data_IF_217264688951
#
_entry.id   IF_217264688951
#
_cell.length_a   1.000
_cell.length_b   1.000
_cell.length_c   1.000
_cell.angle_alpha   90.00
_cell.angle_beta   90.00
_cell.angle_gamma   90.00
#
_symmetry.space_group_name_H-M   'P 1'
#
loop_
_entity.id
_entity.type
_entity.pdbx_description
1 polymer ?
#
# COMPACT_ATOMS: atom_id res chain seq x y z
N UNK A 1 -0.27 -0.17 43.23
CA UNK A 1 -0.54 1.24 42.22
C UNK A 1 -2.10 1.62 41.59
N UNK A 2 -2.28 2.83 41.52
CA UNK A 2 -3.21 2.82 40.59
C UNK A 2 -3.69 2.10 38.98
N UNK A 3 -4.87 1.65 39.10
CA UNK A 3 -4.59 0.95 37.42
C UNK A 3 -4.54 2.12 36.27
N UNK A 4 -3.84 1.61 35.04
CA UNK A 4 -3.74 2.01 33.99
C UNK A 4 -5.06 2.52 33.65
N UNK A 5 -5.34 3.65 33.09
CA UNK A 5 -6.70 4.15 32.39
C UNK A 5 -6.50 3.81 30.79
N UNK A 6 -7.64 3.74 30.08
CA UNK A 6 -7.35 4.07 28.74
C UNK A 6 -7.40 5.35 28.16
N UNK A 7 -6.49 5.39 27.41
CA UNK A 7 -5.91 6.63 26.83
C UNK A 7 -5.02 7.80 27.94
N UNK A 8 -4.15 6.63 28.93
CA UNK A 8 -3.27 7.14 29.80
C UNK A 8 -1.99 7.44 29.08
N UNK A 9 -1.13 8.52 29.22
CA UNK A 9 -0.03 8.07 28.57
C UNK A 9 0.84 7.91 29.17
N UNK A 10 2.05 7.18 29.36
CA UNK A 10 3.26 6.15 29.99
C UNK A 10 4.26 6.63 29.36
N UNK A 11 5.31 6.69 30.09
CA UNK A 11 6.83 6.66 29.95
C UNK A 11 7.70 5.71 29.94
N UNK A 12 8.56 5.04 29.34
CA UNK A 12 9.01 3.67 29.24
C UNK A 12 10.97 4.29 29.27
N UNK A 13 11.61 3.90 29.75
CA UNK A 13 13.16 4.17 29.60
C UNK A 13 13.77 3.04 29.96
N UNK A 14 14.21 2.10 28.28
CA UNK A 14 14.55 1.12 27.97
C UNK A 14 16.30 1.39 28.55
N UNK A 15 16.84 2.25 29.03
CA UNK A 15 18.22 2.37 29.11
C UNK A 15 19.25 2.85 27.67
N UNK A 16 18.23 3.32 27.02
CA UNK A 16 19.01 3.60 25.37
C UNK A 16 20.28 4.67 25.73
N UNK A 17 21.42 4.94 25.41
CA UNK A 17 22.84 5.27 24.99
C UNK A 17 22.37 6.36 23.99
N UNK A 18 22.62 7.87 23.57
CA UNK A 18 21.83 8.85 24.80
C UNK A 18 20.55 8.09 25.30
N UNK A 19 20.60 8.56 26.50
CA UNK A 19 18.81 8.24 27.11
C UNK A 19 18.04 8.69 26.41
N UNK A 20 16.78 7.66 26.05
CA UNK A 20 15.73 8.28 25.23
C UNK A 20 14.25 7.30 26.43
N UNK A 21 13.96 8.21 26.87
CA UNK A 21 12.45 7.69 27.26
C UNK A 21 11.12 7.96 26.62
N UNK A 22 10.94 6.87 26.28
CA UNK A 22 9.72 7.12 25.51
C UNK A 22 7.91 6.99 25.70
N UNK A 23 7.08 7.84 24.90
CA UNK A 23 5.89 7.90 25.33
C UNK A 23 4.97 6.73 24.85
N UNK A 24 3.92 6.44 25.60
CA UNK A 24 3.21 5.99 25.15
C UNK A 24 1.89 5.85 25.85
N UNK A 25 0.85 5.55 24.14
CA UNK A 25 -0.71 6.05 24.77
C UNK A 25 -0.97 4.55 24.81
N UNK A 26 -1.59 4.08 25.95
CA UNK A 26 -2.15 3.21 26.54
C UNK A 26 -4.10 3.42 25.61
N UNK A 27 -3.94 2.42 24.83
CA UNK A 27 -5.38 2.46 24.04
C UNK A 27 -6.23 1.04 24.60
N UNK A 28 -5.92 0.12 24.00
CA UNK A 28 -6.66 -1.54 24.77
C UNK A 28 -6.15 -2.25 25.91
N UNK A 29 -6.61 -2.48 27.12
CA UNK A 29 -6.49 -3.41 27.80
C UNK A 29 -6.80 -4.97 27.28
N UNK A 30 -5.12 -5.80 27.13
CA UNK A 30 -5.10 -7.46 26.99
C UNK A 30 -5.57 -7.90 28.68
N UNK A 31 -4.89 -8.42 29.09
CA UNK A 31 -5.25 -8.63 30.41
C UNK A 31 -3.59 -8.33 31.44
N UNK A 32 -3.86 -8.15 32.83
CA UNK A 32 -3.05 -7.73 33.89
C UNK A 32 -1.92 -6.68 33.47
N UNK A 33 -0.85 -6.86 33.27
CA UNK A 33 -0.01 -5.80 33.03
C UNK A 33 0.21 -5.06 31.24
N UNK A 34 -0.57 -5.97 30.46
CA UNK A 34 -0.40 -5.99 29.03
C UNK A 34 -1.45 -5.20 28.46
N UNK A 35 -0.84 -4.21 27.75
CA UNK A 35 -1.76 -3.63 26.74
C UNK A 35 -1.58 -3.19 25.10
N UNK A 36 -2.54 -2.97 24.50
CA UNK A 36 -2.02 -2.40 23.03
C UNK A 36 -1.94 -0.84 23.65
N UNK A 37 -0.78 -0.67 22.59
CA UNK A 37 -0.17 0.75 23.15
C UNK A 37 0.30 1.78 21.74
N UNK A 38 0.14 2.73 21.30
CA UNK A 38 0.51 3.69 20.33
C UNK A 38 1.71 3.92 20.55
N UNK A 39 2.75 4.01 19.98
CA UNK A 39 3.86 5.30 19.94
C UNK A 39 3.63 6.57 19.14
N UNK A 40 4.79 7.42 19.56
CA UNK A 40 4.75 8.55 18.93
C UNK A 40 4.40 8.44 17.01
N UNK A 41 4.67 7.71 16.62
CA UNK A 41 5.04 7.53 14.87
C UNK A 41 3.68 6.42 14.57
N UNK A 42 2.37 6.57 15.72
CA UNK A 42 1.57 5.72 15.42
C UNK A 42 1.36 4.69 15.13
N UNK A 43 2.50 3.75 15.35
CA UNK A 43 2.22 2.65 15.25
C UNK A 43 1.58 1.82 16.67
N UNK A 44 0.81 0.63 16.50
CA UNK A 44 0.36 0.17 17.64
C UNK A 44 0.54 -1.49 17.32
N UNK A 45 1.05 -2.17 19.04
CA UNK A 45 1.52 -2.88 19.34
C UNK A 45 0.71 -3.32 20.46
N UNK A 46 1.57 -4.36 21.32
CA UNK A 46 1.40 -4.83 22.25
C UNK A 46 2.64 -4.91 23.30
N UNK A 47 2.44 -4.73 24.22
CA UNK A 47 3.45 -4.27 25.22
C UNK A 47 2.94 -4.07 26.92
N UNK A 48 3.86 -4.76 27.67
CA UNK A 48 4.05 -5.05 29.20
C UNK A 48 4.29 -4.06 29.75
N UNK A 49 3.22 -3.32 30.78
CA UNK A 49 3.56 -2.20 31.18
C UNK A 49 3.33 -2.45 32.68
N UNK A 50 4.20 -2.70 33.47
CA UNK A 50 5.07 -3.24 35.01
C UNK A 50 6.63 -2.74 34.87
N UNK A 51 6.90 -2.43 36.35
CA UNK A 51 7.67 -1.67 36.79
C UNK A 51 8.86 -3.07 36.73
N UNK A 52 8.25 -3.94 36.81
CA UNK A 52 9.57 -5.56 36.78
C UNK A 52 9.73 -5.95 35.72
N UNK A 53 9.31 -5.19 34.71
CA UNK A 53 9.56 -5.75 33.50
C UNK A 53 10.95 -5.57 33.04
N UNK A 54 12.05 -6.75 32.81
CA UNK A 54 13.75 -6.36 32.66
C UNK A 54 13.94 -5.81 31.37
N UNK A 55 13.07 -5.37 30.63
CA UNK A 55 13.57 -4.63 29.42
C UNK A 55 13.23 -2.56 29.92
N UNK A 56 13.11 -2.75 30.98
CA UNK A 56 12.64 -1.43 31.29
C UNK A 56 13.69 -0.85 32.78
N UNK A 57 14.26 -0.13 32.32
CA UNK A 57 15.26 0.40 33.57
C UNK A 57 14.55 1.72 34.18
N UNK A 58 13.23 2.08 33.13
CA UNK A 58 12.55 2.75 34.19
C UNK A 58 11.39 2.48 33.48
N UNK A 59 9.62 3.31 34.61
CA UNK A 59 8.54 3.01 34.41
C UNK A 59 7.75 4.37 35.44
N UNK A 60 7.06 5.58 34.20
CA UNK A 60 6.96 6.86 34.86
C UNK A 60 5.16 6.41 34.20
N UNK A 61 4.46 6.89 34.94
CA UNK A 61 3.12 6.98 34.37
C UNK A 61 3.25 8.43 34.24
N UNK A 62 2.10 9.67 33.50
CA UNK A 62 2.33 10.74 33.68
C UNK A 62 1.87 11.36 34.34
N UNK A 63 2.00 12.83 34.68
CA UNK A 63 1.17 13.50 35.75
C UNK A 63 -0.16 13.75 35.32
N UNK A 64 -0.74 14.54 36.14
CA UNK A 64 -2.32 14.90 35.98
C UNK A 64 -2.53 15.38 34.51
N UNK A 65 -3.03 15.30 33.82
CA UNK A 65 -3.53 15.86 31.96
C UNK A 65 -2.09 15.92 31.34
N UNK A 66 -1.40 14.76 31.47
CA UNK A 66 -0.61 14.02 30.44
C UNK A 66 0.85 15.06 31.00
N UNK A 67 0.71 15.36 32.08
CA UNK A 67 2.10 16.10 32.42
C UNK A 67 2.89 15.33 32.96
N UNK A 68 4.61 16.01 32.77
CA UNK A 68 5.82 15.37 32.96
C UNK A 68 5.92 14.48 34.29
N UNK A 69 5.70 13.40 34.46
CA UNK A 69 6.51 12.60 35.51
C UNK A 69 7.62 13.09 36.28
N UNK A 70 7.92 13.44 37.77
CA UNK A 70 8.80 14.07 38.26
C UNK A 70 10.33 12.59 38.34
N UNK A 71 11.27 13.43 37.57
CA UNK A 71 12.43 12.71 37.27
C UNK A 71 12.78 12.40 35.75
N UNK A 72 11.96 12.28 35.02
CA UNK A 72 11.83 12.14 33.54
C UNK A 72 12.42 14.07 32.77
N UNK A 73 13.37 13.40 32.11
CA UNK A 73 14.04 14.95 31.73
C UNK A 73 13.19 15.14 30.04
N UNK A 74 12.63 16.72 30.27
CA UNK A 74 11.84 16.91 29.10
C UNK A 74 12.15 16.74 27.59
N UNK A 75 13.68 16.97 27.57
CA UNK A 75 14.93 16.97 26.66
C UNK A 75 15.11 15.37 25.90
N UNK A 76 14.89 14.76 26.64
CA UNK A 76 15.05 13.00 26.33
C UNK A 76 13.54 12.91 26.16
N UNK A 77 12.80 12.83 26.22
CA UNK A 77 11.30 11.95 26.20
C UNK A 77 11.22 12.58 24.42
N UNK A 78 11.07 10.73 23.98
CA UNK A 78 10.28 11.02 22.40
C UNK A 78 8.79 10.75 22.50
N UNK A 79 8.28 11.85 22.23
CA UNK A 79 6.89 12.32 22.80
C UNK A 79 6.18 12.57 21.48
N UNK A 80 4.55 12.30 21.37
CA UNK A 80 4.22 12.71 20.74
C UNK A 80 4.13 13.52 19.95
N UNK A 81 3.68 14.13 18.80
CA UNK A 81 3.34 15.43 17.91
C UNK A 81 1.75 15.55 18.74
N UNK A 82 1.10 16.83 18.17
CA UNK A 82 -0.29 16.83 18.18
C UNK A 82 -1.02 15.77 17.13
N UNK A 83 -1.80 14.88 17.97
CA UNK A 83 -2.93 13.81 17.16
C UNK A 83 -4.07 14.17 17.24
N UNK A 84 -4.69 14.65 16.06
CA UNK A 84 -5.88 14.88 15.39
C UNK A 84 -6.41 14.02 16.08
N UNK A 85 -8.03 14.40 15.84
CA UNK A 85 -8.89 13.55 16.19
C UNK A 85 -9.18 12.30 15.51
N UNK A 86 -9.09 12.72 14.14
CA UNK A 86 -8.98 11.19 13.51
C UNK A 86 -8.09 10.08 13.19
N UNK A 87 -7.16 11.13 13.53
CA UNK A 87 -5.95 10.09 13.99
C UNK A 87 -6.12 9.34 15.20
N UNK A 88 -6.68 9.71 16.68
CA UNK A 88 -7.19 8.97 17.37
C UNK A 88 -8.06 7.65 17.20
N UNK A 89 -8.96 8.15 15.86
CA UNK A 89 -9.79 7.57 15.72
C UNK A 89 -9.53 6.27 15.18
N UNK A 90 -8.58 6.15 14.09
CA UNK A 90 -7.29 5.30 13.71
C UNK A 90 -6.86 4.00 14.14
N UNK A 91 -6.07 5.02 15.21
CA UNK A 91 -5.20 4.22 16.48
C UNK A 91 -6.05 3.17 17.22
N UNK A 92 -7.21 3.84 17.53
CA UNK A 92 -8.84 2.99 18.79
C UNK A 92 -8.74 1.71 17.77
N UNK A 93 -9.29 1.91 16.62
CA UNK A 93 -9.80 0.56 15.23
C UNK A 93 -8.69 -0.47 15.31
N UNK A 94 -7.34 0.46 14.94
CA UNK A 94 -6.63 -0.89 14.84
C UNK A 94 -5.83 -1.68 16.50
N UNK A 95 -6.03 -0.65 17.63
CA UNK A 95 -5.89 -1.30 18.80
C UNK A 95 -7.01 -2.46 19.31
N UNK A 96 -8.64 -2.41 19.18
CA UNK A 96 -9.01 -3.36 18.76
C UNK A 96 -9.09 -4.55 18.16
N UNK A 97 -8.22 -4.02 17.04
CA UNK A 97 -8.19 -5.65 16.43
C UNK A 97 -7.00 -6.92 16.81
N UNK A 98 -5.88 -5.65 17.33
CA UNK A 98 -4.83 -6.29 18.19
C UNK A 98 -5.26 -6.58 18.92
N UNK A 99 -5.70 -6.01 19.99
CA UNK A 99 -6.38 -6.75 21.80
C UNK A 99 -7.10 -8.14 20.97
N UNK A 100 -8.34 -7.64 20.45
CA UNK A 100 -9.37 -9.27 20.21
C UNK A 100 -8.45 -10.03 19.93
N UNK A 101 -7.47 -10.08 19.00
CA UNK A 101 -6.44 -10.85 18.38
C UNK A 101 -5.67 -11.70 19.80
N UNK A 102 -4.94 -10.37 20.82
CA UNK A 102 -4.04 -11.30 21.87
C UNK A 102 -5.20 -12.05 23.23
N UNK A 103 -6.49 -11.51 23.00
CA UNK A 103 -7.29 -11.77 24.00
C UNK A 103 -7.42 -13.41 23.78
N UNK A 104 -7.96 -13.41 22.40
CA UNK A 104 -8.18 -14.74 21.93
C UNK A 104 -7.20 -15.63 21.47
N UNK A 105 -5.63 -15.48 21.59
CA UNK A 105 -4.64 -16.55 21.91
C UNK A 105 -4.50 -17.05 23.09
N UNK A 106 -4.87 -16.06 24.43
CA UNK A 106 -4.59 -15.78 25.60
C UNK A 106 -6.04 -17.10 26.22
N UNK A 107 -6.87 -17.39 25.15
CA UNK A 107 -8.32 -17.40 25.72
C UNK A 107 -9.17 -16.94 26.70
N UNK A 108 -8.53 -15.42 26.60
CA UNK A 108 -9.53 -14.67 27.42
C UNK A 108 -10.81 -14.14 26.78
N UNK A 109 -11.88 -14.59 26.87
CA UNK A 109 -13.20 -13.51 26.62
C UNK A 109 -12.87 -12.20 26.64
N UNK A 110 -13.70 -11.52 25.48
CA UNK A 110 -13.48 -10.48 26.21
C UNK A 110 -15.17 -10.12 26.89
N UNK A 111 -15.03 -9.02 27.56
CA UNK A 111 -15.85 -8.59 28.76
C UNK A 111 -17.16 -8.36 27.47
N UNK A 112 -18.18 -9.06 27.83
CA UNK A 112 -19.26 -8.48 26.69
C UNK A 112 -19.46 -9.34 25.10
N UNK A 113 -18.88 -10.34 25.20
CA UNK A 113 -19.05 -11.10 24.03
C UNK A 113 -20.15 -12.13 24.33
N UNK A 114 -21.18 -12.61 23.47
CA UNK A 114 -22.07 -13.37 23.73
C UNK A 114 -21.50 -14.83 23.57
N UNK A 115 -21.80 -15.80 24.85
CA UNK A 115 -21.06 -16.80 24.64
C UNK A 115 -21.93 -17.88 24.00
N UNK A 116 -21.54 -17.80 22.47
CA UNK A 116 -22.45 -19.04 21.69
C UNK A 116 -21.96 -20.25 22.36
N UNK A 117 -23.03 -20.97 22.77
CA UNK A 117 -22.93 -22.50 23.65
C UNK A 117 -22.77 -23.45 22.04
N UNK A 118 -22.05 -23.84 21.55
CA UNK A 118 -22.03 -24.81 20.77
C UNK A 118 -22.40 -25.90 20.99
N UNK A 119 -24.18 -26.44 20.79
CA UNK A 119 -24.57 -27.36 20.72
C UNK A 119 -25.15 -27.73 19.16
N UNK A 120 -24.04 -28.40 18.58
CA UNK A 120 -24.43 -29.54 17.39
C UNK A 120 -25.63 -29.84 17.40
N UNK A 121 -26.47 -30.26 16.08
CA UNK A 121 -27.86 -30.77 17.05
C UNK A 121 -27.72 -31.69 15.26
N UNK A 122 -27.73 -33.07 15.57
CA UNK A 122 -27.76 -34.19 14.96
C UNK A 122 -29.33 -34.17 13.66
N UNK A 123 -28.21 -34.03 12.28
CA UNK A 123 -29.19 -34.48 11.78
C UNK A 123 -30.27 -36.38 11.62
N UNK A 124 -31.35 -36.02 11.28
CA UNK A 124 -31.59 -37.23 11.14
C UNK A 124 -31.75 -37.77 9.57
N UNK A 125 -32.02 -38.95 9.15
CA UNK A 125 -31.54 -39.39 7.93
C UNK A 125 -32.53 -39.43 7.33
N UNK A 126 -32.97 -39.45 5.62
CA UNK A 126 -33.47 -39.38 4.66
C UNK A 126 -34.33 -40.65 4.54
N UNK A 127 -35.97 -40.06 4.03
CA UNK A 127 -36.59 -41.34 4.21
C UNK A 127 -36.73 -42.03 2.41
N UNK A 128 -36.90 -43.43 2.19
CA UNK A 128 -36.74 -43.78 1.00
C UNK A 128 -38.40 -43.62 0.10
N UNK A 129 -38.47 -43.25 -1.29
CA UNK A 129 -38.90 -43.15 -1.96
C UNK A 129 -40.86 -43.32 -1.81
N UNK A 130 -41.21 -42.74 -2.91
CA UNK A 130 -42.55 -43.34 -3.11
C UNK A 130 -43.43 -41.84 -4.58
N UNK A 131 -43.88 -42.71 -5.10
CA UNK A 131 -43.97 -42.89 -6.67
C UNK A 131 -45.18 -41.69 -6.61
N UNK A 132 -46.16 -40.92 -7.78
CA UNK A 132 -46.77 -40.30 -8.13
C UNK A 132 -48.48 -40.99 -7.75
N UNK A 133 -49.27 -39.89 -7.04
CA UNK A 133 -50.66 -40.07 -6.91
C UNK A 133 -51.56 -38.28 -7.37
N UNK A 134 -52.24 -38.38 -8.08
CA UNK A 134 -53.40 -37.36 -8.54
C UNK A 134 -54.45 -37.31 -7.32
N UNK A 135 -54.43 -35.83 -7.19
CA UNK A 135 -55.76 -35.20 -6.79
C UNK A 135 -56.09 -35.14 -5.38
N UNK A 136 -56.43 -34.19 -4.37
CA UNK A 136 -57.77 -33.56 -4.27
C UNK A 136 -57.48 -32.35 -3.83
N UNK A 137 -58.04 -31.13 -3.99
CA UNK A 137 -58.75 -29.67 -3.10
C UNK A 137 -59.02 -29.63 -2.22
N UNK A 138 -58.43 -28.92 -1.15
CA UNK A 138 -59.05 -28.62 0.31
C UNK A 138 -58.44 -27.32 1.14
N UNK A 139 -59.08 -26.60 1.35
CA UNK A 139 -58.91 -25.39 1.32
C UNK A 139 -57.97 -24.46 2.66
N UNK A 140 -57.21 -23.44 2.34
CA UNK A 140 -56.04 -22.95 2.57
C UNK A 140 -56.25 -22.10 4.07
N UNK A 141 -55.57 -22.99 4.79
CA UNK A 141 -55.65 -22.22 6.64
C UNK A 141 -54.00 -21.68 6.60
N UNK A 142 -53.84 -20.47 7.03
CA UNK A 142 -53.19 -19.88 6.77
C UNK A 142 -51.83 -19.91 7.96
N UNK A 143 -50.88 -20.48 7.39
CA UNK A 143 -49.46 -20.58 7.96
C UNK A 143 -48.44 -18.82 8.07
N UNK A 144 -48.69 -18.50 9.07
CA UNK A 144 -47.83 -17.67 9.17
C UNK A 144 -46.46 -17.86 9.59
N UNK A 145 -45.05 -17.47 8.95
CA UNK A 145 -44.01 -17.96 9.37
C UNK A 145 -42.69 -18.58 8.17
N UNK A 146 -42.98 -18.25 6.66
CA UNK A 146 -42.31 -18.19 5.97
C UNK A 146 -41.74 -17.02 5.71
N UNK A 147 -40.15 -17.11 5.54
CA UNK A 147 -39.59 -15.82 5.37
C UNK A 147 -40.23 -15.12 3.80
N UNK A 148 -40.02 -14.14 4.21
CA UNK A 148 -40.24 -13.50 2.89
C UNK A 148 -38.58 -12.97 1.76
N UNK A 149 -38.10 -13.82 1.53
CA UNK A 149 -36.53 -13.45 0.70
C UNK A 149 -36.16 -11.63 0.40
N UNK A 150 -35.47 -11.25 0.13
CA UNK A 150 -34.89 -10.50 -0.21
C UNK A 150 -35.65 -10.14 -1.92
N UNK A 151 -36.40 -9.37 -2.61
CA UNK A 151 -36.89 -9.25 -3.59
C UNK A 151 -35.71 -8.71 -4.49
N UNK A 152 -35.99 -9.38 -5.85
CA UNK A 152 -34.54 -8.96 -6.94
C UNK A 152 -33.91 -7.51 -6.99
N UNK A 153 -32.83 -7.43 -7.29
CA UNK A 153 -32.14 -6.26 -7.13
C UNK A 153 -33.08 -5.29 -7.58
N UNK A 154 -32.73 -3.93 -6.70
CA UNK A 154 -33.34 -2.81 -7.38
C UNK A 154 -32.47 -1.92 -8.42
N UNK A 155 -32.35 -1.76 -9.38
CA UNK A 155 -31.73 -0.91 -10.38
C UNK A 155 -31.66 0.45 -9.76
N UNK A 156 -30.42 0.62 -9.72
CA UNK A 156 -30.18 2.18 -9.36
C UNK A 156 -31.07 3.30 -10.25
N UNK A 157 -31.39 3.16 -11.36
CA UNK A 157 -32.21 4.12 -12.06
C UNK A 157 -33.64 4.66 -11.48
N UNK A 158 -33.21 5.41 -10.49
CA UNK A 158 -34.55 6.06 -9.88
C UNK A 158 -34.42 6.54 -8.77
N UNK A 159 -33.15 6.32 -7.89
CA UNK A 159 -32.95 6.90 -6.83
C UNK A 159 -31.99 7.92 -7.24
N UNK A 160 -32.31 9.04 -6.75
CA UNK A 160 -31.24 10.68 -7.35
C UNK A 160 -30.71 10.29 -6.03
N UNK A 161 -29.41 10.83 -5.35
CA UNK A 161 -28.82 10.64 -4.32
C UNK A 161 -28.87 11.36 -3.96
N UNK A 162 -30.18 11.74 -2.91
CA UNK A 162 -29.88 12.82 -2.02
C UNK A 162 -29.39 12.69 -0.70
N UNK A 163 -28.37 13.83 -0.07
CA UNK A 163 -27.49 13.98 0.74
C UNK A 163 -28.57 13.56 2.23
N UNK A 164 -27.82 12.83 2.60
CA UNK A 164 -29.20 12.59 4.40
C UNK A 164 -29.80 11.30 4.13
N UNK A 165 -29.99 11.01 2.62
CA UNK A 165 -30.96 9.95 3.04
C UNK A 165 -30.07 8.25 2.98
N UNK A 166 -30.57 7.50 4.24
CA UNK A 166 -30.07 6.30 4.45
C UNK A 166 -30.81 5.13 3.64
N UNK A 167 -29.76 4.56 3.08
CA UNK A 167 -29.91 3.22 2.42
C UNK A 167 -29.37 2.31 2.89
N UNK A 168 -29.38 0.86 2.60
CA UNK A 168 -28.84 -0.34 2.95
C UNK A 168 -28.47 -1.24 1.23
N UNK A 169 -27.08 -1.10 1.68
CA UNK A 169 -26.21 -1.51 0.25
C UNK A 169 -25.69 -3.12 0.21
N UNK A 170 -25.55 -3.95 -0.48
CA UNK A 170 -24.57 -4.88 -0.05
C UNK A 170 -23.18 -4.43 -0.61
N UNK A 171 -22.16 -5.42 0.67
CA UNK A 171 -20.57 -4.73 0.72
C UNK A 171 -20.08 -5.95 0.14
N UNK A 172 -20.54 -7.22 -0.34
CA UNK A 172 -19.70 -8.31 -1.34
C UNK A 172 -20.86 -8.83 -2.63
N UNK A 173 -19.96 -9.66 -2.93
CA UNK A 173 -20.63 -10.02 -4.27
C UNK A 173 -21.50 -11.66 -4.10
N UNK A 174 -23.14 -11.44 -4.08
CA UNK A 174 -23.58 -12.46 -3.69
C UNK A 174 -24.83 -12.89 -4.34
N UNK A 175 -25.23 -13.81 -5.98
CA UNK A 175 -25.63 -13.73 -6.77
C UNK A 175 -27.53 -13.28 -6.57
N UNK A 176 -28.46 -12.66 -5.93
CA UNK A 176 -28.33 -11.97 -8.08
C UNK A 176 -27.50 -10.25 -7.37
N UNK A 177 -27.17 -10.48 -6.28
CA UNK A 177 -26.66 -9.02 -6.18
C UNK A 177 -25.64 -8.83 -5.91
N UNK A 178 -24.86 -7.55 -6.37
CA UNK A 178 -23.03 -7.15 -6.69
C UNK A 178 -22.92 -6.65 -5.37
N UNK A 179 -21.75 -6.35 -5.09
CA UNK A 179 -21.03 -5.25 -4.23
C UNK A 179 -21.35 -3.84 -4.75
N UNK A 180 -22.04 -3.15 -3.63
CA UNK A 180 -22.70 -1.49 -3.91
C UNK A 180 -24.44 -1.82 -4.17
N UNK A 181 -24.85 -2.75 -4.62
CA UNK A 181 -26.02 -2.88 -5.27
C UNK A 181 -27.58 -2.74 -3.71
N UNK A 182 -28.42 -1.92 -4.27
CA UNK A 182 -29.21 -0.98 -3.09
C UNK A 182 -30.03 -2.39 -2.58
N UNK A 183 -29.60 -3.31 -1.51
CA UNK A 183 -30.87 -4.33 -0.56
C UNK A 183 -31.92 -3.28 -0.34
N UNK A 184 -32.22 -2.52 0.49
CA UNK A 184 -33.54 -2.51 0.98
C UNK A 184 -33.47 -0.40 0.84
N UNK A 185 -34.43 0.51 0.18
CA UNK A 185 -34.08 2.00 -0.07
C UNK A 185 -34.58 2.52 1.06
N UNK A 186 -34.27 4.02 1.04
CA UNK A 186 -34.99 4.70 2.29
C UNK A 186 -36.06 4.38 2.86
N UNK A 187 -36.54 4.67 4.37
CA UNK A 187 -37.50 4.59 4.65
C UNK A 187 -38.59 2.96 4.52
N UNK A 188 -37.58 2.20 3.97
CA UNK A 188 -38.27 0.53 3.32
C UNK A 188 -38.06 0.01 5.16
N UNK A 189 -38.94 -0.69 5.85
CA UNK A 189 -38.44 -2.04 6.67
C UNK A 189 -37.53 -2.96 6.29
N UNK A 190 -36.19 -3.34 7.10
CA UNK A 190 -35.32 -4.41 6.86
C UNK A 190 -36.44 -5.71 6.25
N UNK A 191 -35.90 -6.50 5.76
CA UNK A 191 -36.50 -7.84 5.62
C UNK A 191 -36.28 -8.76 7.13
N UNK A 192 -37.31 -9.22 7.33
CA UNK A 192 -37.68 -10.42 8.38
C UNK A 192 -36.68 -11.24 8.51
N UNK A 193 -36.24 -11.54 9.84
CA UNK A 193 -34.76 -12.59 9.92
C UNK A 193 -33.70 -11.79 9.62
N UNK A 194 -33.65 -10.38 9.73
CA UNK A 194 -32.41 -9.67 9.33
C UNK A 194 -31.77 -9.77 10.59
N UNK A 195 -30.65 -9.64 10.70
CA UNK A 195 -29.86 -9.52 11.77
C UNK A 195 -29.17 -8.38 12.11
N UNK A 196 -29.28 -7.17 12.48
CA UNK A 196 -28.40 -6.11 12.34
C UNK A 196 -27.69 -5.96 13.68
N UNK A 197 -26.32 -5.40 13.29
CA UNK A 197 -26.07 -4.69 14.13
C UNK A 197 -25.27 -3.17 14.00
N UNK A 198 -25.71 -2.60 14.59
CA UNK A 198 -25.63 -0.92 14.00
C UNK A 198 -26.16 -0.60 12.96
N UNK A 199 -24.89 0.21 11.98
CA UNK A 199 -24.82 0.03 10.61
C UNK A 199 -24.18 -1.09 9.81
N UNK A 200 -24.62 -2.15 10.34
CA UNK A 200 -24.31 -3.42 9.50
C UNK A 200 -25.81 -4.21 9.91
N UNK A 201 -25.15 -5.39 8.41
CA UNK A 201 -26.62 -6.00 8.93
C UNK A 201 -26.57 -6.90 7.81
N UNK A 202 -26.92 -8.61 8.57
CA UNK A 202 -27.02 -10.10 7.27
C UNK A 202 -28.46 -10.37 7.32
N UNK A 203 -28.60 -10.11 5.72
CA UNK A 203 -30.16 -10.56 5.39
C UNK A 203 -30.19 -11.41 4.52
N UNK A 204 -30.98 -12.00 5.34
CA UNK A 204 -31.93 -12.84 4.26
C UNK A 204 -32.04 -13.41 3.10
N UNK A 205 -31.21 -14.28 2.01
CA UNK A 205 -31.56 -14.29 0.69
C UNK A 205 -32.94 -15.29 0.41
N UNK A 206 -33.00 -15.60 -0.83
CA UNK A 206 -33.70 -17.16 -1.36
C UNK A 206 -33.13 -17.84 -1.13
N UNK A 207 -33.51 -18.87 -0.89
CA UNK A 207 -32.86 -20.18 -0.52
C UNK A 207 -32.10 -20.40 0.80
N UNK A 208 -31.91 -19.43 1.83
CA UNK A 208 -31.49 -20.06 2.84
C UNK A 208 -29.97 -19.04 3.38
N UNK A 209 -28.98 -18.46 1.87
CA UNK A 209 -27.84 -17.66 2.30
C UNK A 209 -28.20 -16.44 2.88
N UNK A 210 -27.67 -15.94 3.54
CA UNK A 210 -27.33 -14.34 4.05
C UNK A 210 -26.33 -13.41 2.72
N UNK A 211 -26.63 -12.05 2.80
CA UNK A 211 -25.90 -10.98 2.68
C UNK A 211 -25.69 -9.98 3.32
N UNK A 212 -24.13 -9.81 3.24
CA UNK A 212 -23.49 -9.01 4.39
C UNK A 212 -23.96 -7.19 3.33
N UNK A 213 -24.90 -6.36 4.40
CA UNK A 213 -25.64 -5.37 4.56
C UNK A 213 -24.49 -4.16 4.96
N UNK A 214 -24.44 -2.64 4.64
CA UNK A 214 -24.03 -1.92 5.44
C UNK A 214 -25.03 -0.76 4.94
N UNK A 215 -25.35 0.36 6.16
CA UNK A 215 -26.22 1.44 5.96
C UNK A 215 -25.40 2.41 6.04
N UNK A 216 -25.60 3.32 4.79
CA UNK A 216 -24.76 4.33 4.23
C UNK A 216 -26.13 5.19 3.80
N UNK A 217 -25.08 6.60 3.50
CA UNK A 217 -25.52 7.82 2.60
C UNK A 217 -25.86 7.50 1.24
N UNK A 218 -27.04 7.98 1.11
CA UNK A 218 -27.08 7.78 -0.42
C UNK A 218 -26.20 8.17 -1.35
N UNK A 219 -25.79 9.31 -0.88
CA UNK A 219 -24.69 9.87 -2.15
C UNK A 219 -23.33 9.27 -1.56
N UNK A 220 -23.10 8.27 -0.78
CA UNK A 220 -21.93 7.62 -1.03
C UNK A 220 -22.14 6.31 -1.64
N UNK A 221 -22.78 5.98 -2.13
CA UNK A 221 -23.14 4.27 -2.66
C UNK A 221 -22.15 4.06 -3.77
N UNK A 222 -21.94 5.20 -4.93
CA UNK A 222 -20.66 5.37 -5.97
C UNK A 222 -19.21 4.50 -4.64
N UNK A 223 -18.92 5.03 -3.70
CA UNK A 223 -17.98 4.62 -3.20
C UNK A 223 -17.94 2.90 -3.14
N UNK A 224 -19.23 2.42 -2.71
CA UNK A 224 -18.91 1.01 -2.49
C UNK A 224 -19.33 0.11 -3.79
N UNK A 225 -19.79 0.39 -5.06
CA UNK A 225 -19.37 -0.14 -6.25
C UNK A 225 -18.45 0.02 -6.66
N UNK A 226 -17.23 0.65 -6.23
CA UNK A 226 -16.13 0.33 -6.68
C UNK A 226 -15.03 -0.58 -6.13
N UNK A 227 -15.15 -1.55 -7.44
CA UNK A 227 -13.66 -1.92 -7.02
C UNK A 227 -12.85 -1.81 -8.03
N UNK A 228 -11.51 -1.45 -7.62
CA UNK A 228 -10.38 -1.13 -8.23
C UNK A 228 -9.66 -1.74 -9.53
N UNK A 229 -10.18 -1.58 -10.46
CA UNK A 229 -9.61 -2.48 -11.84
C UNK A 229 -8.32 -2.12 -11.80
N UNK A 230 -7.40 -1.35 -11.31
CA UNK A 230 -5.87 -1.53 -11.04
C UNK A 230 -5.59 -2.72 -10.17
N UNK A 231 -5.92 -2.91 -9.40
CA UNK A 231 -5.82 -4.11 -8.50
C UNK A 231 -6.40 -5.44 -8.92
N UNK A 232 -5.51 -6.95 -9.43
CA UNK A 232 -6.32 -8.12 -9.24
C UNK A 232 -6.67 -8.88 -8.26
N UNK A 233 -7.55 -9.68 -8.15
CA UNK A 233 -8.21 -10.69 -7.30
C UNK A 233 -6.53 -11.41 -6.44
N UNK A 234 -6.46 -11.05 -4.78
CA UNK A 234 -5.56 -11.48 -4.66
C UNK A 234 -5.03 -13.03 -4.03
N UNK A 235 -4.26 -13.62 -4.99
CA UNK A 235 -4.00 -15.17 -4.80
C UNK A 235 -2.80 -15.36 -3.93
N UNK A 236 -3.24 -16.73 -3.35
CA UNK A 236 -1.84 -17.50 -2.43
C UNK A 236 -1.57 -18.63 -3.16
N UNK A 237 -0.25 -18.80 -3.41
CA UNK A 237 0.02 -19.95 -4.03
C UNK A 237 0.44 -21.01 -3.16
N UNK A 238 0.08 -22.52 -3.44
CA UNK A 238 0.47 -23.74 -2.30
C UNK A 238 1.32 -23.39 -1.32
N UNK A 239 2.13 -22.77 -1.37
CA UNK A 239 3.22 -22.22 0.33
C UNK A 239 2.14 -21.14 0.86
N UNK A 240 1.33 -20.53 0.67
CA UNK A 240 0.35 -19.60 1.29
C UNK A 240 1.12 -18.18 0.80
N UNK A 241 2.17 -18.04 0.09
CA UNK A 241 2.91 -16.84 -0.44
C UNK A 241 1.71 -15.90 -1.00
N UNK A 242 1.95 -14.64 -0.91
CA UNK A 242 1.01 -14.12 -2.04
C UNK A 242 1.52 -13.53 -3.55
N UNK A 243 1.68 -14.48 -4.22
CA UNK A 243 2.28 -14.78 -5.91
C UNK A 243 1.03 -15.41 -6.51
N UNK A 244 0.94 -14.40 -8.04
CA UNK A 244 0.76 -15.43 -8.63
C UNK A 244 1.54 -15.07 -10.05
N UNK A 245 1.21 -17.01 -11.03
CA UNK A 245 2.22 -17.32 -12.36
C UNK A 245 1.68 -15.84 -12.93
N UNK A 246 2.86 -15.91 -14.18
CA UNK A 246 2.75 -14.55 -14.69
C UNK A 246 1.81 -14.45 -16.11
N UNK A 247 1.39 -15.58 -17.08
CA UNK A 247 0.73 -15.84 -17.85
C UNK A 247 -0.76 -15.99 -17.61
N UNK A 248 -1.11 -16.62 -16.32
CA UNK A 248 -2.35 -16.41 -15.46
C UNK A 248 -3.16 -14.94 -15.04
N UNK A 249 -1.62 -14.00 -14.43
CA UNK A 249 -2.16 -12.80 -14.56
C UNK A 249 -2.50 -11.91 -15.86
N UNK A 250 -1.86 -12.27 -16.52
CA UNK A 250 -1.96 -11.58 -18.07
C UNK A 250 -3.33 -11.91 -18.15
N UNK A 251 -4.01 -13.04 -18.07
CA UNK A 251 -4.86 -13.97 -18.95
C UNK A 251 -6.29 -12.87 -18.12
N UNK A 252 -6.08 -12.24 -16.94
CA UNK A 252 -7.46 -11.82 -16.37
C UNK A 252 -7.23 -10.27 -16.33
N UNK A 253 -6.40 -9.43 -16.74
CA UNK A 253 -5.82 -8.28 -17.02
C UNK A 253 -6.74 -7.59 -17.94
N UNK A 254 -7.23 -6.27 -18.03
CA UNK A 254 -8.18 -5.41 -18.33
C UNK A 254 -7.60 -3.89 -18.74
N UNK A 255 -7.72 -3.88 -19.96
CA UNK A 255 -6.81 -2.49 -20.76
C UNK A 255 -8.23 -1.22 -20.49
N UNK A 256 -9.26 -1.49 -19.79
CA UNK A 256 -10.67 -0.65 -19.48
C UNK A 256 -9.86 0.66 -18.64
N UNK A 257 -10.55 1.51 -19.21
CA UNK A 257 -9.83 2.79 -18.49
C UNK A 257 -10.73 2.49 -17.66
N UNK A 258 -9.87 2.81 -16.05
CA UNK A 258 -10.15 2.69 -14.71
C UNK A 258 -11.22 4.32 -14.50
N UNK A 259 -12.00 4.02 -13.04
CA UNK A 259 -12.69 5.03 -13.16
C UNK A 259 -12.10 6.34 -12.14
N UNK A 260 -12.22 7.51 -12.77
CA UNK A 260 -11.69 8.44 -12.38
C UNK A 260 -10.96 8.90 -13.87
N UNK A 261 -10.60 8.29 -14.73
CA UNK A 261 -10.21 8.94 -15.87
C UNK A 261 -9.34 7.81 -16.53
N UNK A 262 -8.96 7.26 -17.61
CA UNK A 262 -7.90 6.26 -18.14
C UNK A 262 -6.54 7.39 -18.53
N UNK A 263 -5.93 6.73 -19.09
CA UNK A 263 -4.23 7.09 -19.65
C UNK A 263 -4.17 8.67 -19.50
N UNK A 264 -3.28 9.35 -18.63
CA UNK A 264 -3.16 10.53 -18.83
C UNK A 264 -1.96 11.07 -20.21
N UNK A 265 -2.34 10.02 -20.76
CA UNK A 265 -0.79 10.00 -22.27
C UNK A 265 -1.73 9.91 -23.45
N UNK A 266 -0.74 10.61 -24.24
CA UNK A 266 -1.01 10.47 -25.74
C UNK A 266 -0.80 9.70 -26.33
N UNK A 267 -1.49 8.99 -27.52
CA UNK A 267 -1.13 7.98 -28.07
C UNK A 267 -1.65 6.63 -27.24
N UNK A 268 -1.78 5.27 -28.26
CA UNK A 268 -2.31 4.32 -27.73
C UNK A 268 -2.10 4.02 -26.11
N UNK A 269 -2.51 3.23 -25.53
CA UNK A 269 -1.98 1.87 -24.36
C UNK A 269 -1.13 0.92 -25.50
N UNK A 270 0.23 0.12 -24.50
CA UNK A 270 0.72 -0.33 -24.86
C UNK A 270 1.64 -1.35 -24.31
N UNK A 271 0.79 -1.54 -22.84
CA UNK A 271 0.92 -2.26 -21.51
C UNK A 271 0.29 -3.54 -22.12
N UNK A 272 -0.72 -3.89 -22.36
CA UNK A 272 -1.67 -5.32 -22.63
C UNK A 272 -1.04 -5.68 -23.80
N UNK A 273 -0.54 -5.44 -24.85
CA UNK A 273 -0.58 -5.80 -25.85
C UNK A 273 1.15 -6.63 -26.23
N UNK A 274 2.18 -5.69 -24.97
CA UNK A 274 3.42 -5.94 -25.15
C UNK A 274 3.39 -6.97 -24.06
N UNK A 275 2.42 -7.49 -22.68
CA UNK A 275 2.62 -8.55 -21.75
C UNK A 275 2.02 -9.77 -22.54
N UNK A 276 0.97 -9.66 -22.98
CA UNK A 276 0.47 -10.53 -24.41
C UNK A 276 1.35 -11.16 -24.89
N UNK A 277 1.98 -10.82 -26.15
CA UNK A 277 3.57 -11.07 -26.41
C UNK A 277 4.26 -11.84 -25.53
N UNK A 278 4.93 -11.31 -24.34
CA UNK A 278 5.52 -11.71 -23.60
C UNK A 278 4.97 -13.53 -23.29
N UNK A 279 4.14 -13.37 -22.33
CA UNK A 279 3.33 -14.23 -22.20
C UNK A 279 2.84 -15.26 -23.57
N UNK A 280 2.89 -15.11 -25.26
CA UNK A 280 2.90 -16.11 -26.42
C UNK A 280 4.09 -16.75 -26.33
N UNK A 281 5.64 -15.96 -26.24
CA UNK A 281 6.74 -16.24 -25.87
C UNK A 281 6.92 -17.56 -24.90
N UNK A 282 5.64 -17.61 -24.07
CA UNK A 282 6.35 -18.10 -22.90
C UNK A 282 7.45 -17.36 -21.90
N UNK A 283 7.48 -16.49 -21.58
CA UNK A 283 8.34 -15.17 -21.18
C UNK A 283 7.83 -14.43 -20.28
N UNK A 284 8.67 -14.36 -19.12
CA UNK A 284 7.96 -13.34 -17.92
C UNK A 284 9.23 -12.12 -18.30
N UNK A 285 8.78 -10.84 -17.47
CA UNK A 285 9.48 -9.48 -17.85
C UNK A 285 10.90 -10.02 -17.87
N UNK A 286 11.07 -10.67 -16.77
CA UNK A 286 12.85 -10.69 -16.40
C UNK A 286 13.48 -11.28 -17.67
N UNK A 287 12.53 -12.77 -18.24
CA UNK A 287 12.98 -13.76 -19.26
C UNK A 287 13.01 -12.49 -20.62
N UNK A 288 12.37 -11.98 -20.98
CA UNK A 288 12.08 -11.37 -22.10
C UNK A 288 13.30 -10.12 -21.97
N UNK A 289 13.95 -9.98 -21.10
CA UNK A 289 14.77 -8.99 -20.56
C UNK A 289 16.07 -9.60 -21.04
N UNK A 290 16.77 -11.09 -20.65
CA UNK A 290 17.53 -11.68 -21.06
C UNK A 290 17.45 -12.38 -22.51
N UNK A 291 16.23 -12.45 -23.47
CA UNK A 291 15.92 -12.62 -24.55
C UNK A 291 16.39 -11.49 -25.39
N UNK A 292 16.02 -10.41 -24.67
CA UNK A 292 16.51 -9.21 -25.68
C UNK A 292 17.88 -8.70 -25.63
N UNK A 293 18.67 -8.31 -24.43
CA UNK A 293 19.94 -8.86 -24.36
C UNK A 293 20.68 -9.75 -25.45
N UNK A 294 20.74 -10.95 -25.14
CA UNK A 294 21.04 -12.05 -26.33
C UNK A 294 21.12 -11.79 -27.23
N UNK A 295 20.13 -11.10 -27.94
CA UNK A 295 19.46 -10.87 -29.28
C UNK A 295 20.29 -9.58 -30.27
N UNK A 296 20.16 -9.09 -29.08
CA UNK A 296 20.55 -6.70 -29.51
C UNK A 296 21.65 -7.15 -29.81
N UNK A 297 22.71 -7.87 -29.40
CA UNK A 297 24.30 -7.18 -29.08
C UNK A 297 24.53 -6.17 -28.93
N UNK A 298 24.07 -5.32 -27.96
CA UNK A 298 24.77 -4.33 -27.70
C UNK A 298 26.07 -4.49 -26.23
N UNK A 299 27.08 -3.71 -26.51
CA UNK A 299 28.13 -3.98 -26.04
C UNK A 299 27.89 -4.32 -24.56
N UNK A 300 28.87 -4.67 -23.67
CA UNK A 300 28.69 -4.61 -22.54
C UNK A 300 29.56 -3.75 -21.51
N UNK A 301 28.38 -3.13 -20.57
CA UNK A 301 28.39 -1.81 -19.65
C UNK A 301 27.76 -0.81 -19.81
N UNK A 302 27.01 -1.01 -21.04
CA UNK A 302 25.62 -0.29 -21.64
C UNK A 302 24.49 0.05 -20.99
N UNK A 303 24.62 1.53 -20.25
CA UNK A 303 23.60 1.59 -19.00
C UNK A 303 22.56 1.37 -19.11
N UNK A 304 22.00 1.11 -20.61
CA UNK A 304 20.43 1.05 -21.09
C UNK A 304 20.07 -0.79 -20.85
N UNK A 305 21.00 -1.32 -20.96
CA UNK A 305 20.78 -2.76 -20.35
C UNK A 305 20.60 -2.45 -19.03
N UNK A 306 21.03 -2.18 -18.09
CA UNK A 306 20.71 -2.21 -16.47
C UNK A 306 19.46 -2.07 -16.05
N UNK A 307 19.06 -0.28 -16.82
CA UNK A 307 17.69 0.63 -17.24
C UNK A 307 16.55 -0.81 -17.66
N UNK A 308 16.96 -1.01 -18.43
CA UNK A 308 16.37 -2.47 -18.97
C UNK A 308 15.61 -3.74 -17.64
N UNK A 309 17.10 -3.71 -17.67
CA UNK A 309 16.40 -5.03 -16.21
C UNK A 309 15.70 -4.42 -15.23
N UNK A 310 16.41 -3.18 -14.69
CA UNK A 310 15.46 -2.70 -13.34
C UNK A 310 13.68 -2.72 -14.11
N UNK A 311 13.42 -1.99 -14.77
CA UNK A 311 12.00 -1.65 -15.23
C UNK A 311 11.43 -3.21 -15.47
N UNK A 312 11.96 -4.10 -15.86
CA UNK A 312 11.63 -5.51 -16.41
C UNK A 312 11.21 -5.99 -14.47
N UNK A 313 11.94 -6.05 -13.46
CA UNK A 313 11.74 -6.53 -12.60
C UNK A 313 10.96 -5.71 -11.68
N UNK A 314 10.52 -4.42 -12.01
CA UNK A 314 9.87 -3.95 -11.18
C UNK A 314 7.98 -4.35 -12.08
N UNK A 315 8.36 -4.48 -13.46
CA UNK A 315 7.18 -4.90 -14.15
C UNK A 315 6.69 -6.59 -13.46
N UNK A 316 7.58 -7.47 -13.25
CA UNK A 316 7.12 -8.81 -12.81
C UNK A 316 6.77 -8.69 -10.80
N UNK A 317 7.29 -7.93 -10.12
CA UNK A 317 6.75 -7.89 -9.56
C UNK A 317 5.78 -7.03 -9.00
N UNK A 318 5.29 -5.96 -9.38
CA UNK A 318 4.10 -5.78 -9.59
C UNK A 318 2.81 -6.71 -10.34
N UNK A 319 2.91 -7.17 -11.22
CA UNK A 319 2.27 -8.31 -11.94
C UNK A 319 2.18 -9.76 -10.45
N UNK A 320 3.49 -10.04 -10.48
CA UNK A 320 3.29 -11.49 -9.86
C UNK A 320 3.42 -11.23 -7.84
N UNK A 321 3.79 -10.24 -7.57
CA UNK A 321 3.67 -10.10 -6.03
C UNK A 321 2.68 -9.51 -5.40
N UNK A 322 2.56 -7.84 -6.14
CA UNK A 322 1.57 -7.25 -5.52
C UNK A 322 -0.02 -7.04 -6.57
N UNK A 323 0.19 -8.01 -7.50
CA UNK A 323 -1.05 -8.57 -7.93
C UNK A 323 -1.81 -7.39 -8.65
N UNK A 324 -1.08 -6.37 -9.31
CA UNK A 324 -1.42 -5.02 -10.25
C UNK A 324 -2.42 -5.76 -11.40
N UNK A 325 -2.97 -4.67 -11.88
CA UNK A 325 -3.82 -4.59 -13.29
C UNK A 325 -2.50 -3.85 -13.91
N UNK A 326 -1.59 -4.13 -14.73
CA UNK A 326 -0.63 -3.16 -15.02
C UNK A 326 -1.56 -2.25 -16.21
N UNK A 327 -1.99 -2.70 -16.84
CA UNK A 327 -2.58 -1.63 -18.12
C UNK A 327 -3.36 -1.07 -17.71
N UNK A 328 -4.11 -0.77 -16.30
CA UNK A 328 -4.91 0.13 -15.83
C UNK A 328 -3.81 1.39 -15.23
N UNK A 329 -2.66 1.02 -14.95
CA UNK A 329 -1.73 1.66 -14.02
C UNK A 329 -0.84 2.79 -15.11
N UNK A 330 -1.10 4.08 -15.22
CA UNK A 330 -0.69 5.21 -15.74
C UNK A 330 1.08 5.12 -15.46
N UNK A 331 1.32 4.36 -14.59
CA UNK A 331 2.96 4.61 -13.95
C UNK A 331 3.65 3.43 -14.54
N UNK A 332 2.88 2.64 -14.67
CA UNK A 332 3.45 0.96 -15.20
C UNK A 332 3.51 0.64 -16.83
N UNK A 333 2.71 1.66 -17.45
CA UNK A 333 2.68 2.26 -18.78
C UNK A 333 3.79 3.41 -19.24
N UNK A 334 3.96 4.05 -18.63
CA UNK A 334 5.14 4.84 -18.47
C UNK A 334 6.78 4.21 -18.68
N UNK A 335 6.78 2.99 -17.42
CA UNK A 335 7.71 2.16 -17.67
C UNK A 335 7.79 1.16 -18.75
N UNK A 336 7.01 0.70 -19.31
CA UNK A 336 6.85 -0.20 -20.29
C UNK A 336 6.93 0.72 -21.84
N UNK A 337 6.86 1.96 -22.18
CA UNK A 337 6.84 2.98 -22.91
C UNK A 337 8.46 3.60 -22.69
N UNK A 338 9.00 3.37 -21.67
CA UNK A 338 10.22 3.81 -21.43
C UNK A 338 11.20 2.55 -22.13
N UNK A 339 11.02 1.17 -21.57
CA UNK A 339 11.36 -0.60 -21.51
C UNK A 339 11.10 -0.38 -23.74
N UNK A 340 10.53 0.39 -23.92
CA UNK A 340 9.84 0.38 -25.43
C UNK A 340 10.97 1.45 -26.43
N UNK A 341 10.77 2.56 -25.37
CA UNK A 341 12.13 3.18 -25.97
C UNK A 341 13.69 2.95 -26.44
N UNK A 342 13.90 2.52 -25.16
CA UNK A 342 15.19 1.39 -24.95
C UNK A 342 15.55 0.32 -26.38
N UNK A 343 14.81 -0.07 -26.50
CA UNK A 343 14.85 -1.53 -27.66
C UNK A 343 14.51 -1.07 -29.18
N UNK A 344 14.11 -0.08 -29.29
CA UNK A 344 13.86 1.06 -30.73
C UNK A 344 14.93 1.51 -30.37
N UNK A 345 15.49 2.04 -29.70
CA UNK A 345 16.74 3.06 -29.60
C UNK A 345 17.89 1.95 -30.23
N UNK A 346 18.25 1.01 -29.73
CA UNK A 346 19.33 0.17 -29.98
C UNK A 346 18.74 -0.90 -31.24
N UNK A 347 17.86 -0.80 -32.06
CA UNK A 347 17.11 -1.69 -32.94
C UNK A 347 17.94 -1.53 -34.52
N UNK A 348 18.52 -0.51 -35.07
CA UNK A 348 19.53 -0.22 -35.87
C UNK A 348 20.89 -0.28 -35.50
N UNK A 349 21.43 0.75 -34.31
CA UNK A 349 22.79 0.85 -34.00
C UNK A 349 22.87 0.10 -32.35
N UNK A 350 23.46 -0.74 -32.25
CA UNK A 350 23.33 -1.30 -30.94
C UNK A 350 24.20 -0.56 -30.11
N UNK A 351 25.65 -0.47 -30.76
CA UNK A 351 26.41 0.34 -30.65
C UNK A 351 26.53 2.06 -29.92
N UNK A 352 24.98 2.61 -30.86
CA UNK A 352 24.97 3.92 -31.07
C UNK A 352 23.32 4.51 -31.16
N UNK A 353 22.90 4.11 -29.89
CA UNK A 353 21.42 4.26 -29.47
C UNK A 353 21.09 5.73 -30.03
N UNK A 354 19.96 5.53 -30.51
CA UNK A 354 19.29 6.66 -30.87
C UNK A 354 17.89 6.96 -30.06
N UNK A 355 17.58 7.99 -29.34
CA UNK A 355 16.53 7.96 -28.72
C UNK A 355 15.59 9.22 -29.09
N UNK A 356 16.32 9.88 -30.40
CA UNK A 356 15.23 11.01 -31.04
C UNK A 356 13.93 10.97 -31.27
N UNK A 357 13.31 9.66 -31.06
CA UNK A 357 11.39 9.33 -31.23
C UNK A 357 11.14 9.34 -29.43
N UNK A 358 12.04 9.58 -28.53
CA UNK A 358 11.55 8.86 -26.90
C UNK A 358 10.06 9.91 -26.64
N UNK A 359 10.26 10.86 -27.07
CA UNK A 359 9.24 12.15 -26.60
C UNK A 359 7.68 11.42 -27.15
N UNK A 360 7.83 11.13 -28.30
CA UNK A 360 6.87 10.30 -29.35
C UNK A 360 6.17 9.34 -28.36
N UNK A 361 6.92 8.22 -28.44
CA UNK A 361 6.46 6.79 -27.62
C UNK A 361 5.93 7.40 -25.90
N UNK A 362 6.63 8.11 -25.23
CA UNK A 362 6.19 8.58 -23.69
C UNK A 362 5.44 9.00 -24.06
N UNK A 363 4.56 9.72 -25.07
CA UNK A 363 3.40 10.51 -24.84
C UNK A 363 3.34 11.72 -24.51
N UNK A 364 3.90 12.48 -23.63
CA UNK A 364 4.17 13.76 -22.52
C UNK A 364 3.36 14.17 -23.35
N UNK A 365 2.29 15.22 -22.81
CA UNK A 365 1.88 16.37 -23.57
C UNK A 365 2.45 17.65 -22.93
N UNK A 366 3.04 18.05 -22.07
CA UNK A 366 3.87 18.98 -21.66
C UNK A 366 4.71 19.25 -21.96
N UNK A 367 6.45 18.47 -22.67
CA UNK A 367 7.36 19.17 -22.95
C UNK A 367 7.42 19.93 -24.25
N UNK A 368 6.52 20.76 -24.33
CA UNK A 368 6.39 22.16 -25.23
C UNK A 368 6.99 23.37 -24.69
N UNK A 369 7.30 23.57 -23.00
CA UNK A 369 7.95 24.56 -22.97
C UNK A 369 8.18 24.06 -21.52
N UNK A 370 9.73 24.10 -21.20
CA UNK A 370 10.64 23.55 -20.48
C UNK A 370 10.35 23.82 -19.04
N UNK A 371 9.48 23.17 -18.86
CA UNK A 371 9.39 22.88 -17.48
C UNK A 371 8.56 21.30 -16.87
N UNK A 372 10.00 21.46 -15.78
CA UNK A 372 9.95 20.42 -14.64
C UNK A 372 11.57 20.70 -13.84
N UNK A 373 12.56 20.63 -14.58
CA UNK A 373 13.12 20.94 -13.84
C UNK A 373 13.33 22.44 -12.94
N UNK A 374 12.73 22.18 -11.59
CA UNK A 374 12.91 23.21 -10.52
C UNK A 374 14.36 24.51 -10.94
N UNK A 375 13.44 25.68 -11.35
CA UNK A 375 15.08 26.77 -11.64
C UNK A 375 15.55 26.71 -10.64
N UNK A 376 15.33 26.47 -9.51
CA UNK A 376 16.07 26.97 -7.92
C UNK A 376 17.03 25.84 -8.01
N UNK A 377 17.09 24.53 -8.42
CA UNK A 377 17.71 23.94 -8.07
C UNK A 377 18.83 23.36 -9.28
N UNK A 378 18.21 23.71 -10.26
CA UNK A 378 19.45 24.30 -11.47
C UNK A 378 20.43 25.07 -11.31
N UNK A 379 19.69 26.19 -10.91
CA UNK A 379 20.47 27.21 -10.18
C UNK A 379 21.78 27.21 -9.44
N UNK A 380 21.24 26.30 -7.86
CA UNK A 380 22.16 26.05 -7.15
C UNK A 380 22.86 24.80 -7.62
N UNK A 381 22.84 24.02 -8.41
CA UNK A 381 23.87 22.67 -8.93
C UNK A 381 24.87 23.41 -9.70
N UNK A 382 24.10 24.50 -10.73
CA UNK A 382 25.00 25.07 -11.40
C UNK A 382 26.03 26.31 -10.54
N UNK A 383 25.74 26.22 -9.86
CA UNK A 383 26.47 27.59 -8.60
C UNK A 383 27.73 26.33 -7.98
N UNK A 384 26.96 25.51 -7.18
CA UNK A 384 28.07 23.97 -6.83
C UNK A 384 29.23 24.01 -7.62
N UNK A 385 28.91 23.93 -8.85
CA UNK A 385 29.99 23.04 -9.51
C UNK A 385 31.00 24.20 -10.45
N UNK A 386 30.20 25.49 -10.15
CA UNK A 386 31.46 26.79 -10.07
C UNK A 386 32.09 26.61 -9.35
N UNK A 387 31.36 26.46 -8.25
CA UNK A 387 32.53 26.37 -6.93
C UNK A 387 33.84 25.48 -6.92
N UNK A 388 32.95 24.30 -7.55
CA UNK A 388 33.93 22.97 -7.46
C UNK A 388 35.00 23.40 -8.00
N UNK A 389 34.69 23.45 -9.18
CA UNK A 389 35.72 24.26 -10.57
C UNK A 389 36.51 25.09 -10.40
N UNK A 390 36.37 26.38 -9.20
CA UNK A 390 37.32 27.30 -8.58
C UNK A 390 37.91 26.84 -7.79
N UNK A 391 37.71 26.08 -6.95
CA UNK A 391 38.81 25.38 -6.10
C UNK A 391 39.44 24.01 -6.46
N UNK A 392 39.17 24.06 -7.39
CA UNK A 392 40.05 23.07 -8.50
C UNK A 392 41.11 23.61 -9.40
N UNK A 393 41.21 24.83 -9.58
CA UNK A 393 41.85 25.68 -10.24
C UNK A 393 42.88 26.05 -8.99
N UNK A 394 42.06 26.81 -7.62
CA UNK A 394 42.87 27.32 -7.29
C UNK A 394 43.64 26.29 -6.48
N UNK A 395 43.65 25.57 -6.15
CA UNK A 395 44.36 23.86 -5.74
C UNK A 395 45.25 23.45 -6.97
N UNK A 396 45.11 23.75 -8.05
CA UNK A 396 46.21 23.24 -9.33
C UNK A 396 47.32 24.48 -9.05
N UNK A 397 46.62 25.68 -8.90
CA UNK A 397 48.02 26.88 -8.47
C UNK A 397 48.27 26.79 -7.80
N UNK A 398 47.79 26.39 -6.52
CA UNK A 398 48.85 26.35 -5.09
C UNK A 398 49.94 25.27 -5.45
N UNK A 399 49.95 24.05 -6.05
CA UNK A 399 50.76 22.61 -6.45
C UNK A 399 51.67 23.32 -7.03
N UNK A 400 51.09 24.69 -8.11
CA UNK A 400 52.15 24.75 -9.29
C UNK A 400 53.49 25.80 -8.61
N UNK A 401 52.83 27.05 -8.03
CA UNK A 401 53.81 27.74 -6.72
C UNK A 401 54.36 26.81 -5.74
N UNK A 402 53.74 26.15 -5.02
CA UNK A 402 55.14 25.06 -4.32
C UNK A 402 55.61 23.98 -4.72
N UNK A 403 55.42 24.00 -6.38
CA UNK A 403 56.40 23.42 -6.90
C UNK A 403 57.85 24.37 -7.67
N UNK A 404 57.13 25.36 -7.76
CA UNK A 404 58.14 26.36 -8.31
C UNK A 404 59.05 26.82 -7.20
N UNK A 405 58.65 26.77 -5.82
CA UNK A 405 59.01 27.22 -4.51
C UNK A 405 60.40 26.11 -4.05
N UNK A 406 60.12 25.14 -4.94
CA UNK A 406 60.70 23.87 -4.52
C UNK A 406 62.16 23.39 -5.62
N UNK A 407 62.10 24.62 -6.73
CA UNK A 407 63.20 24.52 -7.89
C UNK A 407 64.52 25.17 -6.94
N UNK A 408 65.59 24.82 -6.85
CA UNK A 408 67.05 25.36 -6.26
C UNK A 408 67.32 26.74 -6.81
N UNK A 409 67.57 27.48 -6.46
CA UNK A 409 67.97 28.82 -7.30
C UNK A 409 69.41 27.88 -7.76
N UNK A 410 69.48 28.28 -8.67
CA UNK A 410 70.80 28.40 -9.91
C UNK A 410 71.93 28.94 -9.03
N UNK A 411 72.67 27.60 -8.75
CA UNK A 411 74.17 28.03 -8.37
C UNK A 411 75.03 29.06 -9.10
N UNK A 412 75.26 30.24 -8.58
CA UNK A 412 75.54 31.55 -8.89
C UNK A 412 76.82 30.85 -9.37
N UNK A 413 77.81 30.69 -11.14
CA UNK A 413 78.77 30.07 -10.98
C UNK A 413 79.87 31.05 -10.49
N UNK A 414 80.67 30.77 -9.15
CA UNK A 414 81.98 30.96 -9.19
C UNK A 414 82.36 31.22 -10.49
N UNK A 415 83.12 32.35 -10.71
CA UNK A 415 83.64 32.82 -11.94
C UNK A 415 84.98 33.32 -11.24
N UNK A 416 86.19 32.83 -11.40
CA UNK A 416 87.56 33.48 -11.28
C UNK A 416 88.37 33.74 -10.32
N UNK A 417 89.37 32.98 -10.22
CA UNK A 417 90.94 33.12 -9.85
C UNK A 417 91.67 31.97 -10.43
N UNK A 418 92.26 31.99 -11.36
CA UNK A 418 93.39 33.09 -11.16
C UNK A 418 94.70 32.64 -10.82
N UNK A 419 95.67 31.31 -11.29
CA UNK A 419 96.85 31.10 -11.01
C UNK A 419 97.96 30.86 -12.14
N UNK A 420 98.34 31.75 -12.22
CA UNK A 420 99.63 32.13 -13.20
C UNK A 420 100.73 31.67 -12.13
N UNK A 421 101.99 30.92 -13.00
CA UNK A 421 103.38 30.48 -12.52
C UNK A 421 103.71 29.03 -13.46
N UNK A 422 104.38 29.15 -14.23
CA UNK A 422 106.28 29.56 -14.31
C UNK A 422 106.67 28.61 -15.36
#
# INVERSE_FOLDING_TARGET
MAAIQPLEIVFLDYGEVPRCVHARLCVEHIQGSSWVVATPDLDVFEEDLQAANPDLVGFHRAAANGGLPPGVPAANIYGFGPITQQQLLRIRVQAEGVAAAARAALGVVAPGAPVVQGGAPLLPPPPPGLAPAVGLVGPVGALAGMPVPLGAPMPLAGIAPQVGTMIWISVEDEPPYLKGDVLVAANQPLPPNTLQQGLKALMPLAGGSYILAKHIDAARIQEYQFDDLRVLPVHFDAQGSRRREFAASVLIMSDLAPQGGGLQLRGPSSALPLLKTMRDQSLTPAMSHEYWVRNSRIPEGDRSVYEHEVIMRVLEAMITVDQLNVPCLQSAELLLRRAQVIKEAHRISPGLPDYSSADIYMGWAYRQRGAGIDQALTAHVASELKAEAAIAKEARKAREEAAARRQPKPKKGAKGGAAEQE
#
